data_IF_449316304167
#
_entry.id   IF_449316304167
#
_cell.length_a   1.000
_cell.length_b   1.000
_cell.length_c   1.000
_cell.angle_alpha   90.00
_cell.angle_beta   90.00
_cell.angle_gamma   90.00
#
_symmetry.space_group_name_H-M   'P 1'
#
loop_
_entity.id
_entity.type
_entity.pdbx_description
1 polymer ?
#
# COMPACT_ATOMS: atom_id res chain seq x y z
N UNK A 1 17.07 -20.51 2.05
CA UNK A 1 18.15 -19.75 1.68
C UNK A 1 18.82 -20.39 0.42
N UNK A 2 18.07 -19.64 -0.49
CA UNK A 2 18.53 -20.09 -2.43
C UNK A 2 19.48 -19.47 -2.44
N UNK A 3 20.61 -19.65 -2.78
CA UNK A 3 21.73 -18.84 -3.18
C UNK A 3 21.68 -18.81 -4.74
N UNK A 4 20.79 -17.83 -5.16
CA UNK A 4 20.62 -17.46 -6.92
C UNK A 4 21.55 -16.48 -6.99
N UNK A 5 22.92 -17.30 -7.37
CA UNK A 5 24.02 -16.82 -7.72
C UNK A 5 23.71 -15.48 -9.22
N UNK A 6 23.51 -14.41 -8.75
CA UNK A 6 23.42 -13.02 -9.79
C UNK A 6 24.84 -12.77 -10.71
N UNK A 7 24.88 -13.75 -12.05
CA UNK A 7 25.84 -13.50 -12.80
C UNK A 7 25.19 -12.22 -13.69
N UNK A 8 26.66 -11.24 -14.08
CA UNK A 8 26.03 -9.94 -14.70
C UNK A 8 26.00 -10.62 -16.23
N UNK A 9 25.05 -10.05 -17.26
CA UNK A 9 24.69 -10.61 -18.78
C UNK A 9 26.07 -10.75 -19.49
N UNK A 10 26.13 -11.20 -20.09
CA UNK A 10 27.99 -11.22 -21.14
C UNK A 10 27.52 -11.32 -21.96
N UNK A 11 26.14 -11.32 -22.82
CA UNK A 11 25.79 -11.62 -24.22
C UNK A 11 24.32 -11.00 -23.81
N UNK A 12 23.78 -10.52 -25.49
CA UNK A 12 22.69 -9.75 -25.55
C UNK A 12 21.26 -10.92 -25.30
N UNK A 13 21.84 -12.32 -25.31
CA UNK A 13 20.16 -13.29 -25.04
C UNK A 13 19.87 -13.04 -23.32
N UNK A 14 21.64 -12.82 -22.54
CA UNK A 14 21.46 -13.12 -20.99
C UNK A 14 20.93 -11.80 -20.68
N UNK A 15 21.46 -10.66 -21.27
CA UNK A 15 20.21 -9.37 -21.33
C UNK A 15 18.93 -9.55 -21.55
N UNK A 16 18.44 -9.90 -22.41
CA UNK A 16 16.80 -9.95 -22.70
C UNK A 16 16.39 -10.97 -21.86
N UNK A 17 16.51 -12.38 -21.49
CA UNK A 17 16.47 -13.01 -19.96
C UNK A 17 16.22 -12.00 -18.53
N UNK A 18 17.50 -11.65 -18.44
CA UNK A 18 17.73 -10.56 -16.90
C UNK A 18 16.69 -10.07 -16.83
N UNK A 19 16.14 -9.19 -17.83
CA UNK A 19 15.21 -8.21 -17.97
C UNK A 19 14.00 -8.53 -17.75
N UNK A 20 13.90 -9.78 -17.97
CA UNK A 20 13.08 -10.86 -18.37
C UNK A 20 12.58 -11.18 -16.98
N UNK A 21 12.99 -12.05 -16.58
CA UNK A 21 12.99 -12.39 -15.03
C UNK A 21 12.69 -11.19 -14.01
N UNK A 22 13.52 -9.85 -14.22
CA UNK A 22 13.47 -8.83 -13.25
C UNK A 22 12.27 -8.18 -13.77
N UNK A 23 11.58 -8.16 -15.00
CA UNK A 23 10.34 -7.66 -15.11
C UNK A 23 8.88 -8.93 -14.13
N UNK A 24 9.29 -10.17 -14.63
CA UNK A 24 8.25 -10.90 -14.06
C UNK A 24 8.65 -11.00 -12.58
N UNK A 25 9.74 -10.61 -11.96
CA UNK A 25 9.66 -10.58 -10.74
C UNK A 25 8.89 -8.98 -10.41
N UNK A 26 8.73 -8.20 -11.15
CA UNK A 26 7.88 -6.68 -10.96
C UNK A 26 6.08 -7.58 -10.70
N UNK A 27 5.85 -8.21 -11.97
CA UNK A 27 4.89 -8.65 -12.49
C UNK A 27 4.13 -9.96 -11.48
N UNK A 28 5.00 -10.61 -10.54
CA UNK A 28 4.47 -11.44 -9.66
C UNK A 28 4.17 -11.10 -8.40
N UNK A 29 4.99 -10.04 -8.08
CA UNK A 29 4.96 -9.02 -6.64
C UNK A 29 4.17 -8.28 -6.37
N UNK A 30 2.88 -8.13 -7.66
CA UNK A 30 1.91 -7.18 -7.59
C UNK A 30 1.99 -5.80 -6.68
N UNK A 31 3.66 -5.20 -7.49
CA UNK A 31 3.73 -3.95 -7.03
C UNK A 31 3.61 -3.28 -8.42
N UNK A 32 2.07 -2.29 -7.96
CA UNK A 32 1.59 -1.45 -9.09
C UNK A 32 2.49 -0.56 -8.14
N UNK A 33 3.68 -0.63 -9.72
CA UNK A 33 4.19 1.13 -9.68
C UNK A 33 2.83 2.30 -10.49
N UNK A 34 1.85 2.37 -9.54
CA UNK A 34 0.91 3.02 -10.12
C UNK A 34 1.55 5.08 -9.87
N UNK A 35 1.26 5.13 -11.35
CA UNK A 35 2.08 7.11 -11.46
C UNK A 35 1.14 7.54 -10.66
N UNK A 36 -0.26 7.80 -10.30
CA UNK A 36 -0.82 7.96 -9.60
C UNK A 36 -2.28 7.30 -8.73
N UNK A 37 -3.09 8.47 -8.01
CA UNK A 37 -4.27 7.42 -7.40
C UNK A 37 -5.40 6.75 -8.00
N UNK A 38 -5.60 5.63 -7.96
CA UNK A 38 -6.73 4.45 -8.14
C UNK A 38 -7.94 4.28 -6.89
N UNK A 39 -9.04 4.58 -7.59
CA UNK A 39 -10.04 4.28 -7.28
C UNK A 39 -10.36 2.41 -6.43
N UNK A 40 -10.46 2.49 -5.18
CA UNK A 40 -10.49 0.85 -4.64
C UNK A 40 -11.84 1.05 -4.15
N UNK A 41 -12.67 -0.15 -4.43
CA UNK A 41 -13.83 -0.16 -3.58
C UNK A 41 -14.05 -1.22 -2.17
N UNK A 42 -14.03 -1.13 -1.12
CA UNK A 42 -13.78 -2.31 -0.08
C UNK A 42 -14.72 -1.76 0.71
N UNK A 43 -15.08 -3.04 0.91
CA UNK A 43 -16.38 -3.86 2.28
C UNK A 43 -16.11 -3.57 3.13
N UNK A 44 -17.47 -3.55 3.99
CA UNK A 44 -17.49 -3.52 5.94
C UNK A 44 -16.91 -4.72 6.34
N UNK A 45 -15.58 -4.55 7.17
CA UNK A 45 -15.16 -5.27 7.92
C UNK A 45 -13.61 -5.67 7.38
N UNK A 46 -13.60 -5.02 5.84
CA UNK A 46 -12.69 -5.48 4.81
C UNK A 46 -11.25 -4.59 5.42
N UNK A 47 -9.78 -5.31 5.65
CA UNK A 47 -9.02 -4.07 5.89
C UNK A 47 -8.11 -3.55 4.37
N UNK A 48 -7.74 -2.39 4.54
CA UNK A 48 -6.52 -1.80 3.35
C UNK A 48 -5.87 -2.02 4.23
N UNK A 49 -4.82 -2.78 4.06
CA UNK A 49 -3.36 -3.20 4.17
C UNK A 49 -2.08 -2.61 3.34
N UNK A 50 -1.09 -1.29 4.22
CA UNK A 50 -0.93 -0.44 3.11
C UNK A 50 0.67 -0.74 3.20
N UNK A 51 1.93 -0.77 2.06
CA UNK A 51 3.25 -0.35 1.93
C UNK A 51 3.85 0.89 2.73
N UNK A 52 4.74 1.09 2.51
CA UNK A 52 5.62 2.78 2.92
C UNK A 52 5.37 3.70 2.09
N UNK A 53 4.83 4.55 2.00
CA UNK A 53 4.85 6.04 1.29
C UNK A 53 3.42 5.68 0.44
N UNK A 54 2.61 4.65 1.06
CA UNK A 54 1.26 4.57 0.44
C UNK A 54 0.45 6.00 0.78
N UNK A 55 -0.08 6.64 0.00
CA UNK A 55 -1.39 7.86 0.07
C UNK A 55 -2.64 7.13 -0.08
N UNK A 56 -3.46 7.81 0.74
CA UNK A 56 -4.77 6.89 1.17
C UNK A 56 -6.14 8.53 1.00
N UNK A 57 -6.76 8.21 0.22
CA UNK A 57 -8.06 9.55 0.87
C UNK A 57 -9.08 8.42 1.12
N UNK A 58 -10.12 8.12 1.84
CA UNK A 58 -11.37 8.13 1.92
C UNK A 58 -12.40 8.88 1.49
N UNK A 59 -12.99 8.66 0.19
CA UNK A 59 -13.78 9.65 -0.59
C UNK A 59 -15.79 9.21 0.20
N UNK A 60 -15.58 8.25 0.57
CA UNK A 60 -16.80 8.36 1.00
C UNK A 60 -16.80 6.33 1.83
N UNK A 61 -18.09 6.31 2.32
CA UNK A 61 -18.31 5.41 3.90
C UNK A 61 -17.53 5.89 5.24
N UNK A 62 -17.21 4.88 5.73
CA UNK A 62 -16.11 4.88 7.37
C UNK A 62 -15.69 3.57 7.05
N UNK A 63 -14.35 4.52 7.78
CA UNK A 63 -13.07 3.82 8.49
C UNK A 63 -12.50 4.24 9.43
N UNK A 64 -11.67 3.02 10.09
CA UNK A 64 -10.75 3.63 11.04
C UNK A 64 -9.54 3.20 11.08
N UNK A 65 -8.22 3.71 11.98
CA UNK A 65 -6.88 3.30 11.23
C UNK A 65 -6.68 2.32 11.96
N UNK A 66 -6.05 1.39 11.06
CA UNK A 66 -4.98 0.53 12.00
C UNK A 66 -3.52 0.92 11.81
N UNK A 67 -3.21 0.24 13.58
CA UNK A 67 -1.88 1.11 13.53
C UNK A 67 -0.49 0.06 13.38
N UNK A 68 0.59 -0.23 13.91
CA UNK A 68 1.70 -1.19 13.60
C UNK A 68 1.76 -1.47 14.95
N UNK A 69 2.55 -2.80 14.96
CA UNK A 69 2.62 -3.00 16.56
C UNK A 69 3.44 -2.06 17.34
N UNK A 70 3.57 -1.17 17.19
CA UNK A 70 4.08 0.01 18.12
C UNK A 70 3.38 0.47 18.77
N UNK A 71 1.88 0.83 18.11
CA UNK A 71 0.77 1.25 18.29
C UNK A 71 0.66 2.84 17.39
N UNK A 72 2.05 3.09 16.52
CA UNK A 72 1.86 4.38 15.84
C UNK A 72 0.82 4.17 14.45
N UNK A 73 0.10 4.92 14.07
CA UNK A 73 -1.20 5.62 12.99
C UNK A 73 -0.29 5.89 12.19
N UNK A 74 -1.50 6.75 11.26
CA UNK A 74 -1.02 7.09 9.38
C UNK A 74 -0.77 8.82 10.04
N UNK A 75 0.04 8.87 9.35
CA UNK A 75 0.05 10.46 9.12
C UNK A 75 -1.06 11.00 8.11
N UNK A 76 -2.11 11.91 9.28
CA UNK A 76 -3.01 12.89 8.51
C UNK A 76 -2.32 14.21 8.53
N UNK A 77 -1.98 14.33 7.05
CA UNK A 77 -0.87 15.42 6.95
C UNK A 77 -1.91 16.85 6.47
N UNK A 78 -3.35 16.62 6.60
CA UNK A 78 -4.21 17.54 6.47
C UNK A 78 -5.13 18.11 7.63
N UNK A 79 -4.83 17.35 8.64
CA UNK A 79 -5.03 17.44 10.05
C UNK A 79 -3.68 17.67 10.98
N UNK A 80 -2.91 17.55 10.39
CA UNK A 80 -1.66 17.46 11.54
C UNK A 80 -1.89 16.12 12.14
N UNK A 81 -2.27 15.40 12.34
CA UNK A 81 -2.70 14.42 13.36
C UNK A 81 -2.55 12.85 12.99
N UNK A 82 -1.98 12.09 14.05
CA UNK A 82 -1.64 10.48 14.17
C UNK A 82 -2.64 9.49 14.11
N UNK A 83 -3.41 9.01 12.98
CA UNK A 83 -4.79 7.93 12.75
C UNK A 83 -3.90 7.04 13.44
N UNK A 84 -3.81 6.74 14.71
CA UNK A 84 -4.06 4.98 15.70
C UNK A 84 -5.25 4.60 15.78
N UNK A 85 -4.74 3.28 15.76
CA UNK A 85 -5.33 1.57 16.01
C UNK A 85 -7.43 2.27 16.29
N UNK A 86 -8.11 1.90 15.59
CA UNK A 86 -9.69 2.10 15.59
C UNK A 86 -9.81 3.88 15.46
N UNK A 87 -8.99 4.78 15.75
CA UNK A 87 -9.65 6.38 15.15
C UNK A 87 -9.83 6.32 14.11
N UNK A 88 -11.32 7.47 14.03
CA UNK A 88 -11.95 7.47 12.91
C UNK A 88 -10.95 7.95 11.99
N UNK A 89 -11.48 7.63 10.26
CA UNK A 89 -10.59 8.50 9.51
C UNK A 89 -11.81 9.69 8.95
N UNK A 90 -11.09 10.65 8.71
CA UNK A 90 -12.22 11.96 8.14
C UNK A 90 -12.32 12.10 6.72
N UNK A 91 -13.34 12.33 5.73
CA UNK A 91 -13.23 11.84 4.31
C UNK A 91 -12.58 13.04 3.78
N UNK A 92 -11.94 12.88 2.90
CA UNK A 92 -11.41 13.61 2.06
C UNK A 92 -9.84 14.21 2.85
N UNK A 93 -9.49 13.98 3.76
CA UNK A 93 -7.93 14.39 4.46
C UNK A 93 -6.87 13.05 3.51
N UNK A 94 -5.69 13.69 3.23
CA UNK A 94 -4.89 12.54 3.08
C UNK A 94 -3.74 11.88 3.51
N UNK A 95 -3.96 10.88 4.05
CA UNK A 95 -3.10 10.04 4.93
C UNK A 95 -1.81 8.80 4.32
N UNK A 96 -1.14 9.41 4.80
CA UNK A 96 0.26 8.71 4.51
C UNK A 96 0.86 7.63 5.41
N UNK A 97 0.92 6.46 4.64
CA UNK A 97 1.65 5.36 5.78
C UNK A 97 2.82 5.71 5.58
N UNK A 98 3.91 5.78 6.58
CA UNK A 98 5.23 6.03 6.51
C UNK A 98 6.12 4.90 6.38
N UNK A 99 5.94 3.57 6.28
CA UNK A 99 6.88 2.16 6.65
C UNK A 99 5.64 1.35 6.49
N UNK A 100 6.68 0.19 5.68
CA UNK A 100 5.98 -1.40 5.48
C UNK A 100 6.16 -1.67 6.55
N UNK A 101 4.75 -1.93 7.55
CA UNK A 101 4.81 -2.13 8.72
C UNK A 101 3.59 -2.79 9.60
N UNK A 102 2.74 -2.86 8.71
CA UNK A 102 1.61 -3.75 8.71
C UNK A 102 -0.19 -2.21 9.26
N UNK A 103 0.15 -0.90 8.82
CA UNK A 103 -0.37 0.02 8.55
C UNK A 103 -1.55 -0.10 7.95
N UNK A 104 -2.62 0.33 8.04
CA UNK A 104 -3.62 0.20 6.90
C UNK A 104 -4.91 1.33 7.53
N UNK A 105 -6.22 0.85 6.76
CA UNK A 105 -7.66 1.25 7.06
C UNK A 105 -8.25 -0.20 7.18
N UNK A 106 -9.39 -0.03 8.67
CA UNK A 106 -10.05 -0.67 9.24
C UNK A 106 -11.63 -0.33 8.62
N UNK A 107 -12.15 -0.94 7.17
CA UNK A 107 -13.36 -0.21 6.52
C UNK A 107 -14.75 -0.94 7.51
N UNK A 108 -14.70 0.20 7.83
CA UNK A 108 -16.12 -0.06 9.16
C UNK A 108 -18.02 0.36 8.07
N UNK A 109 -17.75 0.99 6.84
CA UNK A 109 -19.11 0.95 6.13
C UNK A 109 -18.44 0.78 4.88
N UNK A 110 -19.13 0.49 4.00
CA UNK A 110 -18.74 -0.03 2.91
C UNK A 110 -18.03 1.43 1.84
N UNK A 111 -16.64 1.71 1.58
CA UNK A 111 -16.06 2.49 1.10
C UNK A 111 -15.45 2.63 -0.37
N UNK A 112 -15.53 4.03 -0.66
CA UNK A 112 -14.55 4.02 -1.90
C UNK A 112 -13.95 5.08 -1.27
N UNK A 113 -12.22 4.09 -2.08
CA UNK A 113 -10.81 5.15 -1.38
C UNK A 113 -10.02 5.38 -2.27
N UNK A 114 -9.45 6.36 -2.37
CA UNK A 114 -8.01 6.91 -3.74
C UNK A 114 -7.10 6.40 -2.93
N UNK A 115 -5.61 5.56 -3.75
CA UNK A 115 -4.98 4.78 -3.35
C UNK A 115 -4.00 4.97 -4.01
N UNK A 116 -2.80 5.45 -3.76
CA UNK A 116 -1.48 5.57 -4.55
C UNK A 116 -0.40 4.86 -3.96
N UNK A 117 0.27 3.76 -4.41
CA UNK A 117 0.87 2.89 -3.90
C UNK A 117 1.10 1.17 -3.57
N UNK A 118 1.27 0.52 -3.32
CA UNK A 118 1.36 -0.28 -2.61
C UNK A 118 0.14 -0.94 -1.42
N UNK A 119 -0.93 -1.92 -2.43
CA UNK A 119 -1.71 -2.35 -0.46
C UNK A 119 -2.49 -3.51 -1.24
N UNK A 120 -2.50 -4.24 0.57
CA UNK A 120 -3.62 -5.54 0.03
C UNK A 120 -4.75 -5.31 1.02
N UNK A 121 -5.74 -5.74 0.22
CA UNK A 121 -7.44 -6.31 0.88
C UNK A 121 -7.61 -7.40 1.51
N UNK A 122 -7.57 -7.33 3.19
CA UNK A 122 -8.22 -8.58 3.51
C UNK A 122 -9.09 -8.73 4.69
#
# INVERSE_FOLDING_TARGET
PGTGTVTTPTNMTDVYKYIDDKFAVVAQNGVNISSGFVVVEVGAGQKLICEGSTEIILRSGDATGVANAAGDGLSDVTSGADIRQGVAVEKNHLLIVPKTDGRGLLVTKKSYLMVKGNYAIE
#
